data_IF_234741171544
#
_entry.id   IF_234741171544
#
_cell.length_a   1.000
_cell.length_b   1.000
_cell.length_c   1.000
_cell.angle_alpha   90.00
_cell.angle_beta   90.00
_cell.angle_gamma   90.00
#
_symmetry.space_group_name_H-M   'P 1'
#
loop_
_entity.id
_entity.type
_entity.pdbx_description
1 polymer ?
#
# COMPACT_ATOMS: atom_id res chain seq x y z
N UNK A 1 27.08 -0.55 -8.88
CA UNK A 1 25.93 -1.54 -8.74
C UNK A 1 24.80 -0.56 -8.73
N UNK A 2 23.69 -0.22 -9.70
CA UNK A 2 22.48 0.10 -10.15
C UNK A 2 21.33 -0.65 -9.92
N UNK A 3 20.32 -0.58 -8.56
CA UNK A 3 19.81 -1.09 -7.65
C UNK A 3 18.11 -0.46 -8.39
N UNK A 4 17.65 -1.55 -8.66
CA UNK A 4 16.53 -1.01 -9.01
C UNK A 4 15.03 -2.29 -7.56
N UNK A 5 13.68 -1.88 -7.28
CA UNK A 5 12.79 -2.59 -6.61
C UNK A 5 11.87 -2.08 -7.07
N UNK A 6 10.80 -3.42 -6.52
CA UNK A 6 9.35 -3.58 -6.57
C UNK A 6 8.88 -2.18 -6.09
N UNK A 7 7.37 -2.32 -7.57
CA UNK A 7 6.30 -0.60 -6.69
C UNK A 7 5.70 -1.11 -5.68
N UNK A 8 5.21 -0.04 -5.26
CA UNK A 8 3.59 0.01 -4.11
C UNK A 8 3.61 0.78 -3.25
N UNK A 9 2.40 1.50 -4.44
CA UNK A 9 1.80 2.54 -4.57
C UNK A 9 3.00 3.77 -4.69
N UNK A 10 3.00 4.98 -4.09
CA UNK A 10 4.20 5.98 -4.10
C UNK A 10 5.17 5.72 -3.20
N UNK A 11 5.69 4.23 -2.08
CA UNK A 11 6.44 4.12 -1.68
C UNK A 11 8.22 4.15 -2.62
N UNK A 12 8.10 4.47 -3.91
CA UNK A 12 9.05 4.59 -4.78
C UNK A 12 10.02 5.65 -4.13
N UNK A 13 8.94 6.90 -3.92
CA UNK A 13 9.93 8.12 -3.87
C UNK A 13 10.90 8.36 -2.62
N UNK A 14 10.06 7.36 -1.38
CA UNK A 14 11.01 7.54 0.03
C UNK A 14 12.28 6.48 -0.49
N UNK A 15 11.97 5.20 -1.35
CA UNK A 15 12.73 4.28 -1.60
C UNK A 15 14.20 4.80 -2.15
N UNK A 16 13.72 5.22 -3.32
CA UNK A 16 14.51 6.31 -3.99
C UNK A 16 15.47 6.97 -3.03
N UNK A 17 15.02 7.75 -2.65
CA UNK A 17 15.68 8.69 -1.67
C UNK A 17 16.51 8.36 -0.49
N UNK A 18 16.27 7.01 -0.48
CA UNK A 18 17.12 6.05 0.64
C UNK A 18 18.11 5.84 -0.05
N UNK A 19 17.90 5.10 -1.45
CA UNK A 19 19.18 4.45 -1.76
C UNK A 19 20.05 5.45 -2.72
N UNK A 20 19.67 6.64 -3.39
CA UNK A 20 20.24 7.67 -3.31
C UNK A 20 20.78 8.52 -2.37
N UNK A 21 20.41 8.25 -1.40
CA UNK A 21 21.08 8.73 -0.02
C UNK A 21 21.92 7.68 0.74
N UNK A 22 22.14 7.20 0.22
CA UNK A 22 23.34 5.83 0.50
C UNK A 22 24.22 5.90 -0.60
N UNK A 23 24.53 6.66 -1.43
CA UNK A 23 25.02 6.78 -2.71
C UNK A 23 25.10 5.41 -3.83
N UNK A 24 24.22 5.06 -4.18
CA UNK A 24 23.27 3.66 -4.95
C UNK A 24 22.80 4.62 -6.25
N UNK A 25 23.47 3.91 -7.63
CA UNK A 25 23.22 4.29 -8.61
C UNK A 25 21.41 3.60 -8.50
N UNK A 26 20.23 4.41 -8.79
CA UNK A 26 19.12 3.88 -8.78
C UNK A 26 18.18 4.18 -10.07
N UNK A 27 17.66 2.66 -10.32
CA UNK A 27 16.80 2.64 -11.26
C UNK A 27 15.14 2.35 -11.09
N UNK A 28 14.85 3.35 -10.55
CA UNK A 28 13.06 3.15 -10.73
C UNK A 28 12.44 2.27 -12.07
N UNK A 29 11.71 1.42 -11.98
CA UNK A 29 10.96 0.81 -13.06
C UNK A 29 9.91 1.64 -13.03
N UNK A 30 9.19 1.93 -14.63
CA UNK A 30 8.01 2.17 -14.80
C UNK A 30 6.89 2.40 -13.94
N UNK A 31 5.95 3.18 -13.49
CA UNK A 31 4.86 3.03 -12.97
C UNK A 31 3.89 1.74 -13.29
N UNK A 32 3.72 1.15 -12.25
CA UNK A 32 2.73 -0.02 -12.89
C UNK A 32 1.51 -0.05 -13.49
N UNK A 33 1.67 -0.70 -15.35
CA UNK A 33 1.22 -0.51 -16.29
C UNK A 33 0.84 -1.94 -16.41
N UNK A 34 -0.75 -2.23 -17.41
CA UNK A 34 -0.95 -3.56 -18.73
C UNK A 34 0.38 -4.09 -18.74
N UNK A 35 0.90 -3.41 -19.56
CA UNK A 35 2.12 -4.30 -19.72
C UNK A 35 3.49 -4.57 -18.65
N UNK A 36 3.46 -3.99 -17.64
CA UNK A 36 4.28 -4.72 -16.30
C UNK A 36 3.54 -6.06 -15.97
N UNK A 37 2.40 -5.67 -15.94
CA UNK A 37 1.43 -7.16 -15.55
C UNK A 37 1.04 -7.73 -16.43
N UNK A 38 1.38 -8.08 -17.70
CA UNK A 38 1.48 -9.10 -18.81
C UNK A 38 2.97 -9.56 -18.78
N UNK A 39 3.55 -9.21 -18.78
CA UNK A 39 5.38 -9.31 -18.00
C UNK A 39 5.18 -10.72 -16.97
N UNK A 40 4.73 -10.17 -15.87
CA UNK A 40 4.17 -10.75 -15.07
C UNK A 40 3.61 -12.15 -14.46
N UNK A 41 2.77 -11.62 -15.60
CA UNK A 41 1.57 -12.82 -15.78
C UNK A 41 2.27 -14.30 -16.93
N UNK A 42 3.11 -13.81 -17.65
CA UNK A 42 4.15 -14.35 -18.78
C UNK A 42 4.73 -15.32 -18.11
N UNK A 43 5.24 -14.85 -17.10
CA UNK A 43 6.48 -16.32 -16.41
C UNK A 43 6.01 -16.09 -15.44
N UNK A 44 5.14 -16.02 -14.70
CA UNK A 44 4.75 -16.43 -13.43
C UNK A 44 3.85 -17.60 -13.14
N UNK A 45 3.58 -18.61 -12.35
CA UNK A 45 3.05 -19.52 -11.93
C UNK A 45 1.31 -18.79 -11.72
N UNK A 46 0.52 -19.52 -13.09
CA UNK A 46 -0.64 -19.27 -13.14
C UNK A 46 -1.53 -19.19 -11.36
N UNK A 47 -1.83 -19.99 -10.58
CA UNK A 47 -1.71 -19.49 -9.05
C UNK A 47 -1.09 -18.72 -8.21
N UNK A 48 -0.13 -17.87 -8.70
CA UNK A 48 0.74 -16.97 -7.75
C UNK A 48 -0.37 -16.01 -7.57
N UNK A 49 -0.15 -15.09 -6.31
CA UNK A 49 -0.77 -14.17 -5.99
C UNK A 49 -0.54 -12.99 -6.76
N UNK A 50 -1.50 -12.06 -7.23
CA UNK A 50 -0.99 -10.52 -8.10
C UNK A 50 -0.07 -10.06 -7.75
N UNK A 51 0.73 -10.25 -6.80
CA UNK A 51 1.57 -9.30 -6.05
C UNK A 51 2.77 -9.79 -6.45
N UNK A 52 3.17 -10.80 -6.82
CA UNK A 52 3.86 -11.75 -7.24
C UNK A 52 4.20 -11.57 -8.66
N UNK A 53 3.40 -11.43 -9.53
CA UNK A 53 3.33 -11.21 -11.04
C UNK A 53 4.05 -10.00 -11.41
N UNK A 54 3.20 -9.00 -10.90
CA UNK A 54 3.43 -7.24 -11.30
C UNK A 54 4.97 -7.08 -10.43
N UNK A 55 5.49 -7.82 -9.31
CA UNK A 55 6.84 -8.00 -9.26
C UNK A 55 7.69 -8.39 -9.75
N UNK A 56 7.33 -9.21 -10.66
CA UNK A 56 8.69 -10.04 -11.98
C UNK A 56 8.18 -8.94 -12.84
N UNK A 57 6.93 -8.29 -13.17
CA UNK A 57 6.84 -7.10 -13.84
C UNK A 57 8.13 -6.35 -13.90
N UNK A 58 7.82 -5.57 -12.66
CA UNK A 58 8.66 -4.50 -12.22
C UNK A 58 10.40 -4.70 -12.50
N UNK A 59 10.69 -6.17 -11.96
CA UNK A 59 12.14 -6.95 -12.11
C UNK A 59 12.75 -6.72 -13.59
N UNK A 60 11.72 -7.28 -14.27
CA UNK A 60 12.01 -7.22 -15.37
C UNK A 60 12.48 -5.88 -16.56
N UNK A 61 10.99 -4.84 -16.09
CA UNK A 61 11.36 -3.49 -16.73
C UNK A 61 12.74 -2.97 -16.19
N UNK A 62 12.70 -2.98 -14.20
CA UNK A 62 14.29 -2.95 -14.30
C UNK A 62 15.35 -2.80 -14.70
N UNK A 63 15.45 -3.96 -14.80
CA UNK A 63 16.90 -5.10 -15.31
C UNK A 63 17.21 -3.97 -16.86
N UNK A 64 15.70 -4.39 -17.51
CA UNK A 64 15.82 -3.81 -18.90
C UNK A 64 16.02 -2.49 -18.94
N UNK A 65 16.11 -1.79 -18.11
CA UNK A 65 16.35 -0.05 -17.85
C UNK A 65 17.92 -0.16 -17.73
N UNK A 66 18.57 -1.16 -17.39
CA UNK A 66 19.92 -1.55 -16.99
C UNK A 66 20.51 -1.76 -15.62
N UNK A 67 19.49 -1.67 -14.76
CA UNK A 67 19.71 -2.58 -13.06
C UNK A 67 20.39 -3.96 -13.20
N UNK A 68 21.13 -3.64 -12.46
CA UNK A 68 22.35 -4.52 -12.16
C UNK A 68 22.00 -5.57 -10.90
N UNK A 69 21.52 -5.14 -9.94
CA UNK A 69 20.29 -5.35 -8.48
C UNK A 69 19.38 -4.83 -8.24
N UNK A 70 18.87 -5.75 -7.56
CA UNK A 70 17.37 -6.35 -7.65
C UNK A 70 17.09 -5.70 -5.48
N UNK A 71 16.76 -5.25 -4.88
CA UNK A 71 16.29 -4.87 -3.92
C UNK A 71 14.75 -5.58 -3.68
N UNK A 72 14.63 -6.16 -2.71
CA UNK A 72 13.16 -6.37 -2.48
C UNK A 72 13.15 -7.24 -0.71
N UNK A 73 12.13 -6.62 -0.08
CA UNK A 73 11.79 -7.03 0.86
C UNK A 73 11.64 -8.64 1.46
N UNK A 74 12.22 -9.41 2.29
CA UNK A 74 11.48 -10.71 2.51
C UNK A 74 10.25 -10.35 3.74
N UNK A 75 9.73 -11.96 3.64
CA UNK A 75 8.75 -11.88 5.27
C UNK A 75 8.46 -13.30 5.34
N UNK A 76 7.91 -13.48 6.54
CA UNK A 76 7.80 -14.73 7.58
C UNK A 76 6.80 -15.23 7.66
N UNK A 77 6.44 -16.57 7.84
CA UNK A 77 4.86 -16.67 8.15
C UNK A 77 4.28 -17.92 7.36
N UNK A 78 3.30 -18.33 7.54
CA UNK A 78 2.54 -18.44 6.46
C UNK A 78 2.40 -18.69 4.95
N UNK A 79 1.98 -16.62 5.18
CA UNK A 79 2.20 -16.11 3.75
C UNK A 79 3.17 -16.36 2.61
N UNK A 80 2.68 -16.14 1.29
CA UNK A 80 3.34 -16.86 0.61
C UNK A 80 4.75 -15.53 -0.08
N UNK A 81 4.24 -14.21 0.53
CA UNK A 81 5.25 -13.30 0.25
C UNK A 81 6.62 -13.80 0.94
N UNK A 82 7.03 -14.68 2.17
CA UNK A 82 8.42 -15.15 2.40
C UNK A 82 8.78 -16.03 1.40
N UNK A 83 8.27 -16.45 0.36
CA UNK A 83 9.24 -17.16 -0.81
C UNK A 83 9.32 -16.53 -1.97
N UNK A 84 8.76 -15.18 -1.76
CA UNK A 84 8.75 -14.34 -3.02
C UNK A 84 10.11 -13.60 -3.76
N UNK A 85 11.26 -13.44 -2.99
CA UNK A 85 12.54 -13.82 -3.43
C UNK A 85 12.70 -14.98 -4.19
N UNK A 86 12.65 -15.74 -3.65
CA UNK A 86 13.40 -17.20 -4.46
C UNK A 86 12.59 -17.69 -5.90
N UNK A 87 11.44 -17.22 -5.33
CA UNK A 87 10.48 -17.89 -6.94
C UNK A 87 10.84 -16.57 -8.05
N UNK A 88 10.78 -15.56 -7.73
CA UNK A 88 11.49 -14.76 -8.20
C UNK A 88 12.85 -14.62 -8.70
N UNK A 89 13.64 -14.79 -8.38
CA UNK A 89 15.15 -14.87 -8.56
C UNK A 89 15.13 -16.29 -9.26
N UNK A 90 14.12 -17.76 -9.22
CA UNK A 90 14.46 -18.54 -10.27
C UNK A 90 13.56 -18.25 -11.39
N UNK A 91 12.91 -17.34 -11.52
CA UNK A 91 12.35 -17.12 -12.98
C UNK A 91 12.88 -16.54 -13.76
N UNK A 92 13.72 -14.90 -12.89
CA UNK A 92 14.57 -14.26 -13.71
C UNK A 92 15.94 -14.65 -14.17
N UNK A 93 15.95 -15.79 -13.23
CA UNK A 93 17.26 -16.73 -13.94
C UNK A 93 17.22 -17.33 -15.39
N UNK A 94 15.78 -18.47 -15.42
CA UNK A 94 15.35 -19.48 -16.25
C UNK A 94 15.38 -18.00 -17.47
N UNK A 95 14.62 -17.02 -17.78
CA UNK A 95 14.73 -15.66 -18.12
C UNK A 95 15.92 -15.75 -18.88
N UNK A 96 17.20 -15.65 -18.41
CA UNK A 96 18.36 -15.37 -18.70
C UNK A 96 19.22 -14.16 -18.32
N UNK A 97 18.64 -13.34 -16.91
CA UNK A 97 19.17 -12.58 -16.14
C UNK A 97 20.35 -12.60 -15.75
N UNK A 98 20.69 -11.85 -15.71
CA UNK A 98 22.04 -11.49 -14.51
C UNK A 98 22.19 -10.72 -13.60
N UNK A 99 21.82 -10.67 -12.20
CA UNK A 99 21.53 -9.80 -11.69
C UNK A 99 21.98 -10.36 -9.94
N UNK A 100 22.36 -9.33 -8.89
CA UNK A 100 22.70 -10.05 -7.64
C UNK A 100 21.31 -9.40 -6.76
N UNK A 101 20.73 -10.27 -5.84
CA UNK A 101 19.43 -10.23 -5.43
C UNK A 101 19.45 -10.19 -4.09
N UNK A 102 19.00 -9.41 -3.03
CA UNK A 102 19.59 -8.59 -1.99
C UNK A 102 17.82 -8.51 -1.52
N UNK A 103 17.65 -9.21 -0.15
CA UNK A 103 16.39 -9.26 0.16
C UNK A 103 16.82 -8.94 1.49
N UNK A 104 15.92 -8.30 1.65
CA UNK A 104 15.60 -7.10 3.11
C UNK A 104 14.77 -7.37 3.94
N UNK A 105 15.45 -8.86 4.81
CA UNK A 105 14.45 -9.32 5.95
C UNK A 105 14.26 -8.23 7.42
N UNK A 106 13.32 -8.77 7.57
CA UNK A 106 12.68 -8.14 9.02
C UNK A 106 13.80 -9.10 10.59
N UNK A 107 14.58 -8.47 11.23
CA UNK A 107 15.58 -9.06 12.04
C UNK A 107 14.86 -10.00 12.86
N UNK A 108 14.51 -11.23 13.36
CA UNK A 108 13.90 -12.01 13.24
C UNK A 108 14.77 -12.34 15.10
N UNK A 109 16.20 -11.14 15.57
CA UNK A 109 16.93 -10.71 16.70
C UNK A 109 18.58 -10.04 15.84
N UNK A 110 18.27 -10.49 15.44
CA UNK A 110 19.95 -10.17 14.43
C UNK A 110 20.48 -8.89 13.77
N UNK A 111 20.39 -7.77 14.35
CA UNK A 111 21.08 -6.60 13.51
C UNK A 111 22.04 -6.57 12.94
N UNK A 112 23.04 -7.43 13.08
CA UNK A 112 24.16 -7.95 12.77
C UNK A 112 23.90 -8.65 10.73
N UNK A 113 22.90 -9.00 11.01
CA UNK A 113 22.68 -9.54 9.34
C UNK A 113 22.14 -8.39 8.24
N UNK A 114 21.57 -7.73 9.18
CA UNK A 114 21.09 -6.78 8.36
C UNK A 114 21.73 -5.40 7.96
N UNK A 115 22.72 -5.21 9.23
CA UNK A 115 24.31 -4.63 8.89
C UNK A 115 24.62 -5.18 7.96
N UNK A 116 25.07 -6.33 8.04
CA UNK A 116 26.15 -7.22 6.69
C UNK A 116 24.98 -7.20 5.11
N UNK A 117 23.95 -7.03 5.06
CA UNK A 117 23.10 -6.27 4.06
C UNK A 117 23.74 -5.02 3.64
N UNK A 118 23.75 -4.59 4.12
CA UNK A 118 23.58 -3.50 4.22
C UNK A 118 25.23 -2.64 3.49
N UNK A 119 25.90 -3.62 3.94
CA UNK A 119 27.39 -4.02 3.60
C UNK A 119 27.71 -4.40 2.23
N UNK A 120 26.59 -5.66 1.96
CA UNK A 120 26.72 -5.93 0.77
C UNK A 120 26.09 -5.13 -0.48
N UNK A 121 25.62 -3.80 0.05
CA UNK A 121 25.35 -2.95 -0.71
C UNK A 121 26.22 -2.09 -1.47
N UNK A 122 27.70 -2.34 -0.36
CA UNK A 122 29.11 -1.55 -0.74
C UNK A 122 29.27 -0.44 -0.51
N UNK A 123 28.39 0.00 0.20
CA UNK A 123 28.08 1.33 0.86
C UNK A 123 28.96 2.39 1.57
N UNK A 124 30.10 3.17 1.35
CA UNK A 124 31.15 3.82 1.44
C UNK A 124 30.68 4.82 2.25
N UNK A 125 29.13 4.50 3.41
CA UNK A 125 29.00 6.18 3.80
C UNK A 125 29.15 6.00 5.66
N UNK A 126 29.26 7.36 6.15
CA UNK A 126 29.75 7.43 7.27
C UNK A 126 28.25 7.27 7.98
N UNK A 127 28.18 6.70 9.21
CA UNK A 127 27.31 6.11 10.36
C UNK A 127 26.23 7.42 10.10
N UNK A 128 26.75 8.93 10.04
CA UNK A 128 25.65 9.95 10.34
C UNK A 128 25.37 9.93 8.80
N UNK A 129 25.93 9.65 7.62
CA UNK A 129 25.21 9.85 6.46
C UNK A 129 24.11 9.25 6.45
N UNK A 130 24.08 7.76 7.18
CA UNK A 130 23.33 6.36 6.70
C UNK A 130 22.44 6.83 7.46
N UNK A 131 22.72 7.12 8.51
CA UNK A 131 21.27 8.01 9.31
C UNK A 131 20.29 8.95 9.09
N UNK A 132 21.28 10.17 8.39
CA UNK A 132 20.39 11.25 7.62
C UNK A 132 19.61 10.51 6.28
N UNK A 133 20.32 9.51 5.62
CA UNK A 133 19.27 9.40 4.66
C UNK A 133 18.10 8.25 4.98
N UNK A 134 17.82 7.74 5.92
CA UNK A 134 16.76 6.75 6.52
C UNK A 134 15.91 7.42 6.95
N UNK A 135 16.36 9.21 7.60
CA UNK A 135 15.53 10.31 8.24
C UNK A 135 14.77 10.61 7.22
N UNK A 136 15.29 11.27 6.21
CA UNK A 136 14.67 11.72 5.02
C UNK A 136 13.96 11.14 4.16
N UNK A 137 14.18 9.70 4.02
CA UNK A 137 13.65 8.65 3.23
C UNK A 137 11.93 8.44 4.67
N UNK A 138 12.26 8.65 5.52
CA UNK A 138 10.97 8.08 6.60
C UNK A 138 10.23 9.61 6.44
N UNK A 139 10.75 10.91 6.83
CA UNK A 139 10.07 12.36 6.75
C UNK A 139 8.95 12.15 5.16
N UNK A 140 9.69 11.61 3.67
CA UNK A 140 9.15 11.43 2.66
C UNK A 140 8.06 11.00 2.95
N UNK A 141 8.15 9.64 2.89
CA UNK A 141 7.62 8.72 3.27
C UNK A 141 6.00 9.46 3.77
N UNK A 142 6.34 9.45 4.97
CA UNK A 142 5.45 10.29 5.86
C UNK A 142 4.64 11.45 5.09
N UNK A 143 5.32 12.22 4.51
CA UNK A 143 5.26 13.68 3.49
C UNK A 143 3.61 12.75 2.75
N UNK A 144 4.25 11.32 1.79
CA UNK A 144 3.47 11.28 0.67
C UNK A 144 2.07 10.53 1.12
N UNK A 145 2.34 10.21 2.19
CA UNK A 145 1.08 9.22 2.46
C UNK A 145 -0.23 10.31 3.28
N UNK A 146 0.44 11.36 4.16
CA UNK A 146 -0.25 12.35 4.70
C UNK A 146 -0.83 12.67 3.67
N UNK A 147 -0.25 13.40 2.01
CA UNK A 147 -0.88 14.14 1.15
C UNK A 147 -1.86 13.41 0.39
N UNK A 148 -1.77 11.96 0.24
CA UNK A 148 -2.63 10.71 -0.20
C UNK A 148 -4.09 10.90 0.68
N UNK A 149 -3.52 10.62 1.61
CA UNK A 149 -4.71 11.36 2.89
C UNK A 149 -5.56 12.35 2.60
N UNK A 150 -5.39 13.26 2.09
CA UNK A 150 -5.07 14.57 2.14
C UNK A 150 -6.33 14.42 0.97
N UNK A 151 -5.60 13.85 0.03
CA UNK A 151 -6.63 13.67 -0.96
C UNK A 151 -7.85 12.61 -0.93
N UNK A 152 -7.67 11.56 -0.40
CA UNK A 152 -9.01 11.13 -0.06
C UNK A 152 -10.07 11.62 1.30
N UNK A 153 -9.85 12.66 1.50
CA UNK A 153 -10.28 13.41 2.19
C UNK A 153 -11.57 14.18 1.30
N UNK A 154 -10.31 15.12 0.69
CA UNK A 154 -11.05 15.77 -0.64
C UNK A 154 -11.51 15.29 -1.61
N UNK A 155 -11.46 14.28 -2.01
CA UNK A 155 -11.58 13.85 -3.19
C UNK A 155 -13.34 13.88 -3.65
N UNK A 156 -13.98 13.02 -2.23
CA UNK A 156 -15.11 13.45 -2.72
C UNK A 156 -15.98 14.53 -2.55
N UNK A 157 -15.21 15.47 -1.93
CA UNK A 157 -16.04 16.39 -1.30
C UNK A 157 -15.93 17.73 -2.63
N UNK A 158 -14.76 17.78 -3.36
CA UNK A 158 -14.20 18.87 -4.65
C UNK A 158 -15.43 19.02 -5.50
N UNK A 159 -15.74 20.31 -6.02
CA UNK A 159 -16.27 20.20 -6.94
C UNK A 159 -15.82 19.79 -8.64
N UNK A 160 -14.27 19.86 -8.36
CA UNK A 160 -13.68 19.44 -9.71
C UNK A 160 -12.45 18.33 -9.57
N UNK A 161 -13.20 17.21 -9.05
CA UNK A 161 -11.78 15.88 -8.80
C UNK A 161 -10.64 15.86 -9.32
N UNK A 162 -10.50 16.22 -10.83
CA UNK A 162 -9.21 16.23 -11.65
C UNK A 162 -8.56 17.71 -11.41
N UNK A 163 -8.73 18.64 -10.64
CA UNK A 163 -7.89 19.52 -9.73
C UNK A 163 -7.15 18.54 -8.77
N UNK A 164 -8.09 18.77 -7.82
CA UNK A 164 -7.24 17.69 -6.54
C UNK A 164 -6.53 16.65 -6.91
N UNK A 165 -6.50 15.97 -7.90
CA UNK A 165 -5.59 14.66 -8.60
C UNK A 165 -4.25 15.78 -9.18
N UNK A 166 -4.41 16.65 -9.64
CA UNK A 166 -3.45 17.32 -10.16
C UNK A 166 -2.80 18.25 -9.18
N UNK A 167 -3.34 18.77 -8.13
CA UNK A 167 -2.61 19.18 -6.94
C UNK A 167 -2.08 17.92 -6.20
N UNK A 168 -2.16 17.08 -5.91
CA UNK A 168 -1.45 15.60 -5.70
C UNK A 168 -0.26 15.16 -6.31
N UNK A 169 -0.08 15.23 -7.85
CA UNK A 169 0.69 15.47 -8.41
C UNK A 169 1.88 16.32 -8.21
N UNK A 170 1.06 17.36 -8.60
CA UNK A 170 2.60 18.35 -8.19
C UNK A 170 2.74 18.51 -7.00
N UNK A 171 2.17 17.89 -5.69
CA UNK A 171 2.55 17.96 -4.28
C UNK A 171 3.72 17.46 -3.93
N UNK A 172 3.59 15.92 -5.15
CA UNK A 172 4.10 14.48 -4.52
C UNK A 172 5.60 14.73 -5.79
N UNK A 173 5.58 15.34 -6.74
CA UNK A 173 6.37 16.08 -7.18
C UNK A 173 7.69 17.05 -6.32
N UNK A 174 6.85 17.62 -6.16
CA UNK A 174 7.58 18.91 -4.71
C UNK A 174 8.14 18.18 -3.62
N UNK A 175 7.45 16.65 -3.13
CA UNK A 175 8.29 15.71 -2.35
C UNK A 175 9.27 15.15 -2.70
N UNK A 176 9.15 15.05 -4.39
CA UNK A 176 10.25 13.70 -4.77
C UNK A 176 11.56 15.04 -4.99
N UNK A 177 11.18 16.34 -5.34
CA UNK A 177 12.71 16.88 -5.54
C UNK A 177 13.05 17.82 -4.42
N UNK A 178 12.46 17.89 -3.09
CA UNK A 178 12.76 18.11 -1.74
C UNK A 178 14.21 16.88 -1.85
N UNK A 179 15.08 18.18 -1.11
CA UNK A 179 16.26 17.54 -0.67
C UNK A 179 16.37 17.33 1.26
N UNK A 180 15.79 18.47 1.89
CA UNK A 180 15.68 18.50 3.39
C UNK A 180 14.68 18.09 3.95
N UNK A 181 14.29 17.68 5.20
CA UNK A 181 13.54 17.58 6.19
C UNK A 181 12.31 18.95 5.76
N UNK A 182 13.12 20.09 6.14
CA UNK A 182 12.32 21.19 5.86
C UNK A 182 11.57 21.52 4.31
N UNK A 183 12.15 21.14 3.31
CA UNK A 183 11.95 21.71 2.23
C UNK A 183 10.85 20.72 1.58
N UNK A 184 10.93 19.13 2.96
CA UNK A 184 9.64 18.04 2.56
C UNK A 184 8.64 18.40 3.36
N UNK A 185 8.50 19.04 4.36
CA UNK A 185 7.77 19.63 5.27
C UNK A 185 6.86 20.99 5.04
N UNK A 186 7.55 21.81 3.86
CA UNK A 186 7.34 22.48 3.35
C UNK A 186 6.29 22.47 1.83
N UNK A 187 6.93 21.37 1.03
CA UNK A 187 5.95 20.83 0.01
C UNK A 187 4.75 20.18 0.21
N UNK A 188 4.64 19.23 1.59
CA UNK A 188 3.44 18.44 2.11
C UNK A 188 2.60 20.06 2.73
N UNK A 189 3.13 20.97 3.26
CA UNK A 189 2.23 21.98 4.03
C UNK A 189 1.75 22.74 2.84
N UNK A 190 2.07 22.56 1.62
CA UNK A 190 1.99 23.60 0.35
C UNK A 190 0.43 22.54 -0.20
N UNK A 191 1.26 21.32 -0.65
CA UNK A 191 0.22 20.33 -0.89
C UNK A 191 -1.58 20.32 -0.52
N UNK A 192 -1.03 20.10 0.77
CA UNK A 192 -2.61 20.10 2.11
C UNK A 192 -3.15 21.86 1.51
N UNK A 193 -2.44 22.87 1.95
CA UNK A 193 -2.94 24.01 1.64
C UNK A 193 -3.78 24.33 0.56
N UNK A 194 -2.92 23.84 -0.75
CA UNK A 194 -4.20 23.63 -1.95
C UNK A 194 -5.56 22.62 -2.12
N UNK A 195 -5.25 21.72 -1.34
CA UNK A 195 -6.37 20.71 -1.54
C UNK A 195 -7.20 21.17 -0.78
N UNK A 196 -7.06 21.88 0.59
CA UNK A 196 -8.22 22.24 1.36
C UNK A 196 -8.48 23.79 0.78
N UNK A 197 -7.70 24.21 -0.05
CA UNK A 197 -8.32 25.86 -0.85
C UNK A 197 -9.18 25.51 -1.89
N UNK A 198 -9.18 24.36 -2.36
CA UNK A 198 -9.87 23.96 -3.41
C UNK A 198 -11.76 24.24 -3.11
N UNK A 199 -12.94 24.76 -4.18
CA UNK A 199 -14.19 24.54 -3.77
C UNK A 199 -14.52 23.47 -3.36
N UNK A 200 -15.56 23.11 -2.42
CA UNK A 200 -15.82 21.67 -1.53
C UNK A 200 -17.50 22.29 -2.08
N UNK A 201 -17.94 20.91 -1.64
CA UNK A 201 -19.81 20.85 -1.87
C UNK A 201 -19.09 20.32 0.20
N UNK A 202 -20.37 20.89 0.72
CA UNK A 202 -20.45 20.76 2.61
C UNK A 202 -21.49 19.73 2.54
N UNK A 203 -21.87 18.79 1.76
CA UNK A 203 -22.81 17.53 1.98
C UNK A 203 -21.99 16.49 2.52
N UNK A 204 -22.61 15.52 3.48
CA UNK A 204 -22.19 14.54 4.11
C UNK A 204 -22.22 13.32 3.01
N UNK A 205 -20.58 13.09 3.17
CA UNK A 205 -20.00 11.47 2.51
C UNK A 205 -20.42 10.52 2.77
N UNK A 206 -20.38 9.77 2.23
CA UNK A 206 -20.14 8.35 3.03
C UNK A 206 -18.90 8.02 3.44
N UNK A 207 -18.46 7.44 4.58
CA UNK A 207 -17.21 7.18 5.08
C UNK A 207 -17.24 5.63 4.79
N UNK A 208 -16.31 4.83 4.06
CA UNK A 208 -15.77 3.82 3.77
C UNK A 208 -14.22 2.66 3.94
N UNK A 209 -14.65 1.87 4.88
CA UNK A 209 -13.08 1.35 5.34
C UNK A 209 -12.69 0.39 4.25
N UNK A 210 -11.54 0.35 4.41
CA UNK A 210 -10.86 -0.29 2.95
C UNK A 210 -9.88 -0.84 3.63
N UNK A 211 -10.22 -2.20 3.48
CA UNK A 211 -9.58 -3.23 4.59
C UNK A 211 -8.79 -4.48 3.62
N UNK A 212 -7.82 -5.46 3.84
CA UNK A 212 -6.96 -5.89 2.67
C UNK A 212 -5.79 -6.66 3.17
N UNK A 213 -5.67 -7.20 2.44
CA UNK A 213 -3.64 -7.72 1.89
C UNK A 213 -3.09 -6.18 1.01
N UNK A 214 -1.67 -5.84 2.25
CA UNK A 214 -1.31 -4.49 2.28
C UNK A 214 -0.84 -4.74 1.07
N UNK A 215 -0.08 -5.60 -0.23
CA UNK A 215 0.15 -4.63 -1.32
C UNK A 215 -1.02 -4.10 -2.38
N UNK A 216 -1.95 -5.40 -2.55
CA UNK A 216 -3.45 -4.62 -2.85
C UNK A 216 -4.04 -3.81 -2.43
N UNK A 217 -3.98 -3.18 -1.22
CA UNK A 217 -4.45 -1.76 -0.83
C UNK A 217 -3.48 -0.82 -0.78
N UNK A 218 -2.08 -1.22 -1.39
CA UNK A 218 -1.41 0.07 -1.32
C UNK A 218 -1.06 0.33 -2.80
N UNK A 219 -0.84 -0.50 -3.51
CA UNK A 219 -0.76 -0.25 -5.04
C UNK A 219 -1.73 -0.12 -5.96
N UNK A 220 -1.96 0.86 -6.58
CA UNK A 220 -3.62 1.16 -7.48
C UNK A 220 -4.05 0.46 -8.34
N UNK A 221 -2.65 0.19 -8.69
CA UNK A 221 -2.92 -0.67 -10.27
C UNK A 221 -3.49 -1.87 -10.11
N UNK A 222 -2.97 -2.46 -9.05
CA UNK A 222 -3.44 -3.51 -8.28
C UNK A 222 -4.48 -4.49 -8.15
N UNK A 223 -5.36 -2.95 -8.07
CA UNK A 223 -6.90 -2.82 -7.51
C UNK A 223 -8.14 -2.36 -8.14
N UNK A 224 -7.25 -1.87 -9.38
CA UNK A 224 -8.35 -1.10 -10.43
C UNK A 224 -8.54 0.03 -9.67
N UNK A 225 -7.77 1.12 -8.98
CA UNK A 225 -7.84 2.60 -8.12
C UNK A 225 -9.21 2.74 -7.78
N UNK A 226 -8.92 1.41 -6.62
CA UNK A 226 -10.59 1.66 -5.94
C UNK A 226 -10.76 3.46 -4.93
N UNK A 227 -9.47 3.57 -4.46
CA UNK A 227 -9.38 4.64 -4.10
C UNK A 227 -10.12 5.85 -4.62
N UNK A 228 -9.35 5.94 -5.78
CA UNK A 228 -10.20 7.56 -6.38
C UNK A 228 -11.16 7.20 -6.95
N UNK A 229 -11.55 5.83 -7.60
CA UNK A 229 -13.42 5.18 -8.15
C UNK A 229 -14.36 5.46 -6.45
N UNK A 230 -13.95 5.52 -5.77
CA UNK A 230 -14.92 5.67 -4.80
C UNK A 230 -15.07 7.09 -4.21
N UNK A 231 -13.98 7.76 -4.01
CA UNK A 231 -13.68 9.27 -3.58
C UNK A 231 -14.24 9.79 -5.56
N UNK A 232 -14.05 9.59 -6.92
CA UNK A 232 -15.25 10.04 -7.49
C UNK A 232 -17.02 9.53 -7.26
N UNK A 233 -17.14 8.73 -7.18
CA UNK A 233 -18.31 8.35 -6.41
C UNK A 233 -19.16 9.27 -5.43
N UNK A 234 -18.31 10.05 -4.71
CA UNK A 234 -18.78 10.68 -3.30
C UNK A 234 -18.59 9.96 -2.21
N UNK A 235 -17.54 8.89 -2.00
CA UNK A 235 -17.78 8.59 -1.17
C UNK A 235 -15.90 8.86 -0.27
N UNK A 236 -15.79 9.00 0.90
CA UNK A 236 -14.50 9.35 1.61
C UNK A 236 -14.26 7.41 2.12
N UNK A 237 -12.88 7.24 1.33
CA UNK A 237 -12.03 6.28 1.60
C UNK A 237 -11.05 6.53 2.82
N UNK A 238 -11.04 5.29 3.90
CA UNK A 238 -10.16 5.34 5.10
C UNK A 238 -8.84 3.94 4.95
N UNK A 239 -8.27 3.98 4.51
CA UNK A 239 -7.28 2.44 4.20
C UNK A 239 -6.83 2.34 5.76
N UNK A 240 -7.01 1.03 5.92
CA UNK A 240 -6.81 0.49 7.20
C UNK A 240 -5.15 0.43 7.50
N UNK A 241 -4.23 0.62 6.37
CA UNK A 241 -2.97 0.22 6.38
C UNK A 241 -2.21 1.40 5.63
N UNK A 242 -1.38 1.92 6.04
CA UNK A 242 -0.35 2.81 5.56
C UNK A 242 1.12 2.14 5.40
N UNK A 243 1.72 2.80 4.46
CA UNK A 243 3.22 2.24 4.94
C UNK A 243 4.06 2.67 6.04
N UNK A 244 4.25 4.04 6.62
CA UNK A 244 4.59 4.71 7.92
C UNK A 244 3.78 3.71 8.84
N UNK A 245 3.06 3.38 8.98
CA UNK A 245 2.38 2.25 9.88
C UNK A 245 2.76 0.89 9.69
N UNK A 246 2.99 0.62 8.42
CA UNK A 246 3.71 -1.08 8.45
C UNK A 246 4.83 -1.20 8.88
N UNK A 247 5.34 -0.09 8.36
CA UNK A 247 6.92 -0.03 8.32
C UNK A 247 7.51 0.07 10.38
N UNK A 248 6.53 0.87 10.81
CA UNK A 248 6.35 0.80 12.69
C UNK A 248 5.75 -0.46 13.09
N UNK A 249 5.36 -1.25 12.53
CA UNK A 249 4.42 -2.70 13.13
C UNK A 249 5.50 -3.53 13.05
N UNK A 250 5.60 -3.62 11.75
CA UNK A 250 6.19 -5.33 11.20
C UNK A 250 8.14 -4.95 11.32
N UNK A 251 8.84 -3.80 11.27
CA UNK A 251 10.29 -3.88 11.12
C UNK A 251 10.70 -3.12 12.41
N UNK A 252 10.08 -2.03 12.82
CA UNK A 252 10.54 -1.00 14.20
C UNK A 252 9.73 -2.00 15.51
N UNK A 253 8.78 -3.05 15.28
CA UNK A 253 8.11 -3.15 17.05
C UNK A 253 7.18 -2.33 17.51
N UNK A 254 6.91 -1.35 17.02
CA UNK A 254 6.15 -0.41 17.14
C UNK A 254 6.41 1.06 18.21
N UNK A 255 8.05 0.96 18.04
CA UNK A 255 8.65 1.96 18.49
C UNK A 255 8.55 3.44 18.26
N UNK A 256 8.06 3.50 16.72
CA UNK A 256 7.78 4.68 16.33
C UNK A 256 6.77 5.18 16.93
N UNK A 257 6.50 6.53 17.12
CA UNK A 257 5.08 6.86 17.13
C UNK A 257 3.85 7.76 15.72
N UNK A 258 3.85 6.64 15.83
CA UNK A 258 2.68 6.81 14.34
C UNK A 258 1.42 5.43 14.57
N UNK A 259 0.42 5.30 14.52
CA UNK A 259 -0.75 4.80 14.54
C UNK A 259 -0.34 3.51 14.45
N UNK A 260 -0.53 2.58 15.17
CA UNK A 260 -0.43 1.32 15.47
C UNK A 260 -1.58 0.26 15.30
N UNK A 261 -1.35 -1.17 14.89
CA UNK A 261 -2.24 -2.05 14.70
C UNK A 261 -2.47 -2.96 15.33
N UNK A 262 -2.30 -2.46 16.87
CA UNK A 262 -2.44 -2.97 17.99
C UNK A 262 -3.93 -2.98 18.85
N UNK A 263 -4.39 -1.66 18.53
CA UNK A 263 -6.08 -1.57 18.79
C UNK A 263 -6.84 -2.42 17.77
N UNK A 264 -6.97 -2.59 16.40
CA UNK A 264 -7.00 -3.29 15.58
C UNK A 264 -7.46 -5.05 16.45
N UNK A 265 -5.88 -5.42 16.09
CA UNK A 265 -5.81 -6.58 16.54
C UNK A 265 -5.96 -7.20 18.03
N UNK A 266 -6.56 -6.10 18.87
CA UNK A 266 -7.45 -6.59 20.11
C UNK A 266 -9.22 -6.04 19.90
N UNK A 267 -9.16 -6.00 18.41
CA UNK A 267 -10.61 -5.87 18.41
C UNK A 267 -10.83 -6.80 17.29
N UNK A 268 -9.68 -7.75 16.81
CA UNK A 268 -9.97 -8.93 15.94
C UNK A 268 -9.82 -10.17 17.19
N UNK A 269 -9.58 -9.94 18.29
CA UNK A 269 -9.53 -11.56 19.49
C UNK A 269 -11.22 -11.99 19.46
N UNK A 270 -12.09 -11.28 19.43
CA UNK A 270 -13.17 -12.12 19.24
C UNK A 270 -13.65 -12.95 17.99
N UNK A 271 -12.89 -12.57 17.40
CA UNK A 271 -13.59 -13.31 15.78
C UNK A 271 -12.36 -14.09 14.81
N UNK A 272 -11.36 -13.84 15.26
CA UNK A 272 -10.11 -14.09 15.05
C UNK A 272 -8.95 -13.93 15.40
N UNK A 273 -8.67 -14.92 16.41
CA UNK A 273 -7.01 -15.07 17.07
C UNK A 273 -5.96 -15.61 17.07
N UNK A 274 -5.92 -16.19 16.25
CA UNK A 274 -5.05 -17.01 15.45
C UNK A 274 -4.48 -16.16 14.72
N UNK A 275 -2.80 -15.95 14.36
CA UNK A 275 -2.05 -15.42 12.97
C UNK A 275 -2.42 -16.63 12.11
N UNK A 276 -3.01 -15.90 10.63
CA UNK A 276 -3.18 -16.57 9.43
C UNK A 276 -2.16 -16.24 8.47
N UNK A 277 -1.23 -15.39 8.64
CA UNK A 277 0.03 -14.69 8.30
C UNK A 277 -0.73 -13.96 7.44
N UNK A 278 -0.07 -12.87 6.65
CA UNK A 278 -0.12 -11.35 6.16
C UNK A 278 -1.00 -10.64 6.96
N UNK A 279 -2.28 -10.02 6.19
CA UNK A 279 -3.26 -8.82 7.07
C UNK A 279 -4.67 -9.42 7.22
N UNK A 280 -4.92 -10.73 7.62
CA UNK A 280 -6.29 -11.53 7.52
C UNK A 280 -6.91 -11.01 9.29
N UNK A 281 -5.94 -10.80 10.22
CA UNK A 281 -6.01 -10.35 11.51
C UNK A 281 -6.44 -8.40 11.56
N UNK A 282 -5.50 -8.36 11.26
CA UNK A 282 -5.65 -6.86 11.09
C UNK A 282 -7.12 -6.45 10.36
N UNK A 283 -7.47 -6.82 8.71
CA UNK A 283 -8.53 -6.83 8.14
C UNK A 283 -9.41 -7.34 8.90
N UNK A 284 -9.75 -8.39 9.93
CA UNK A 284 -11.16 -8.04 10.61
C UNK A 284 -11.11 -7.29 11.80
N UNK A 285 -10.08 -7.11 12.11
CA UNK A 285 -9.72 -5.97 13.60
C UNK A 285 -10.26 -4.85 12.72
N UNK A 286 -9.89 -3.88 11.45
CA UNK A 286 -10.11 -2.90 11.09
C UNK A 286 -11.82 -3.13 11.20
N UNK A 287 -12.00 -3.89 10.54
CA UNK A 287 -13.54 -4.27 9.95
C UNK A 287 -14.68 -4.00 11.59
N UNK A 288 -14.32 -4.42 12.89
CA UNK A 288 -14.96 -4.35 14.22
C UNK A 288 -14.72 -2.65 14.28
N UNK A 289 -13.23 -2.16 14.27
CA UNK A 289 -13.36 -0.65 14.77
C UNK A 289 -13.99 0.33 13.53
N UNK A 290 -14.24 0.12 12.29
CA UNK A 290 -14.76 1.15 11.39
C UNK A 290 -16.19 0.73 12.01
N UNK A 291 -16.77 -0.61 12.29
CA UNK A 291 -17.94 -0.63 12.52
C UNK A 291 -18.38 0.36 14.38
N UNK A 292 -17.59 0.21 14.99
CA UNK A 292 -17.55 0.92 16.37
C UNK A 292 -17.37 2.03 16.09
N UNK A 293 -16.66 2.61 14.78
CA UNK A 293 -16.64 4.31 14.45
C UNK A 293 -17.44 4.67 13.89
N UNK A 294 -18.35 4.26 13.63
CA UNK A 294 -19.67 4.69 12.71
C UNK A 294 -19.30 5.05 11.23
N UNK A 295 -18.51 4.16 10.52
CA UNK A 295 -18.59 4.21 9.22
C UNK A 295 -19.30 3.44 8.49
N UNK A 296 -19.77 3.76 7.61
CA UNK A 296 -21.01 3.76 6.58
C UNK A 296 -20.79 2.39 6.05
N UNK A 297 -19.49 1.85 5.86
CA UNK A 297 -19.45 0.18 5.15
C UNK A 297 -17.78 -0.51 5.19
N UNK A 298 -17.82 -1.03 4.96
CA UNK A 298 -16.48 -1.87 4.92
C UNK A 298 -16.34 -2.61 3.60
N UNK A 299 -15.03 -2.09 3.09
CA UNK A 299 -14.79 -3.44 1.42
C UNK A 299 -13.37 -4.35 1.92
N UNK A 300 -13.35 -5.19 1.59
CA UNK A 300 -12.22 -5.66 2.17
C UNK A 300 -11.74 -6.15 0.50
N UNK A 301 -10.37 -6.23 0.07
CA UNK A 301 -9.77 -6.36 -0.91
C UNK A 301 -8.35 -7.10 -0.79
N UNK A 302 -8.47 -7.79 -2.13
CA UNK A 302 -7.12 -8.68 -1.84
C UNK A 302 -6.78 -9.82 -3.27
N UNK A 303 -5.47 -10.10 -3.52
CA UNK A 303 -5.92 -11.07 -4.64
C UNK A 303 -5.85 -12.14 -4.68
N UNK A 304 -6.38 -12.58 -6.09
CA UNK A 304 -6.86 -14.18 -5.97
C UNK A 304 -6.09 -14.94 -4.98
N UNK A 305 -6.78 -16.02 -4.33
CA UNK A 305 -5.68 -17.02 -3.67
C UNK A 305 -5.23 -16.70 -2.46
N UNK A 306 -4.86 -15.46 -1.79
CA UNK A 306 -5.11 -14.89 -1.00
C UNK A 306 -5.69 -15.63 0.46
N UNK A 307 -4.86 -16.53 0.83
CA UNK A 307 -5.15 -17.21 2.26
C UNK A 307 -5.57 -16.44 3.13
N UNK A 308 -4.59 -15.48 3.76
CA UNK A 308 -5.24 -14.79 4.98
C UNK A 308 -6.58 -13.91 4.52
N UNK A 309 -6.50 -13.54 3.67
CA UNK A 309 -7.85 -12.57 3.51
C UNK A 309 -9.11 -13.60 2.94
N UNK A 310 -9.01 -14.81 2.61
CA UNK A 310 -10.15 -15.78 2.25
C UNK A 310 -9.83 -15.86 3.81
N UNK A 311 -9.55 -16.53 4.72
CA UNK A 311 -10.11 -17.12 6.06
C UNK A 311 -10.49 -15.47 6.86
N UNK A 312 -10.12 -13.95 6.24
CA UNK A 312 -10.45 -13.19 7.37
C UNK A 312 -12.28 -12.77 6.72
N UNK A 313 -12.22 -13.09 5.13
CA UNK A 313 -13.76 -13.00 4.63
C UNK A 313 -14.49 -14.18 5.35
N UNK A 314 -14.11 -15.08 6.01
CA UNK A 314 -15.41 -15.99 6.48
C UNK A 314 -15.59 -15.48 7.66
N UNK A 315 -15.14 -14.68 8.31
CA UNK A 315 -15.47 -14.38 9.60
C UNK A 315 -15.99 -12.66 9.36
N UNK A 316 -16.09 -11.98 8.88
CA UNK A 316 -16.48 -10.42 7.99
C UNK A 316 -17.81 -10.64 8.31
N UNK A 317 -18.47 -12.29 7.76
CA UNK A 317 -20.37 -11.80 7.91
C UNK A 317 -20.35 -11.92 8.76
N UNK A 318 -19.94 -12.06 10.26
CA UNK A 318 -20.10 -12.26 11.49
C UNK A 318 -20.10 -10.90 12.00
N UNK A 319 -18.55 -10.28 12.02
CA UNK A 319 -18.52 -8.92 12.12
C UNK A 319 -19.71 -7.90 11.65
N UNK A 320 -20.10 -8.05 10.38
CA UNK A 320 -20.97 -7.32 9.59
C UNK A 320 -22.43 -7.53 10.54
N UNK A 321 -23.07 -8.64 11.02
CA UNK A 321 -24.29 -8.95 12.04
C UNK A 321 -23.46 -7.90 13.63
N UNK A 322 -23.11 -8.39 13.92
CA UNK A 322 -22.87 -7.89 15.46
C UNK A 322 -22.07 -6.46 15.46
N UNK A 323 -21.53 -5.95 14.53
CA UNK A 323 -20.89 -4.74 14.35
C UNK A 323 -21.74 -3.41 13.57
N UNK A 324 -22.56 -4.21 13.24
CA UNK A 324 -24.10 -3.69 12.12
C UNK A 324 -23.42 -2.72 10.84
N UNK A 325 -22.09 -2.88 10.72
CA UNK A 325 -21.61 -2.47 9.47
C UNK A 325 -21.70 -3.52 8.03
N UNK A 326 -22.13 -2.91 7.14
CA UNK A 326 -22.62 -3.55 5.84
C UNK A 326 -20.63 -3.84 5.30
N UNK A 327 -20.86 -5.15 5.01
CA UNK A 327 -19.04 -5.69 4.33
C UNK A 327 -19.17 -5.91 3.15
N UNK A 328 -18.31 -5.48 2.48
CA UNK A 328 -18.15 -6.54 0.72
C UNK A 328 -16.56 -6.68 0.68
N UNK A 329 -16.43 -8.05 -0.45
CA UNK A 329 -15.43 -8.16 -0.30
C UNK A 329 -14.80 -8.28 -2.06
N UNK A 330 -13.98 -7.97 -2.56
CA UNK A 330 -13.35 -8.19 -3.92
C UNK A 330 -11.93 -8.92 -4.00
N UNK A 331 -12.01 -9.76 -4.89
CA UNK A 331 -10.44 -10.12 -5.49
C UNK A 331 -10.12 -9.71 -6.70
N UNK A 332 -9.19 -9.55 -6.72
CA UNK A 332 -8.21 -9.29 -7.59
C UNK A 332 -7.01 -9.98 -8.18
N UNK A 333 -7.08 -10.08 -9.53
CA UNK A 333 -6.27 -11.14 -10.83
C UNK A 333 -6.12 -10.07 -11.63
N UNK A 334 -5.29 -10.82 -13.00
CA UNK A 334 -4.84 -10.35 -14.03
C UNK A 334 -6.31 -10.69 -15.39
N UNK A 335 -7.13 -10.91 -14.82
CA UNK A 335 -8.77 -11.54 -15.46
C UNK A 335 -9.64 -10.14 -15.51
N UNK A 336 -9.33 -9.23 -14.15
CA UNK A 336 -10.03 -8.52 -13.50
C UNK A 336 -10.76 -7.40 -14.08
N UNK A 337 -11.71 -7.09 -15.05
CA UNK A 337 -12.17 -6.26 -15.36
C UNK A 337 -13.13 -4.48 -14.74
N UNK A 338 -12.20 -3.76 -15.30
CA UNK A 338 -12.61 -2.42 -14.56
C UNK A 338 -14.40 -1.92 -14.72
N UNK A 339 -14.88 -2.45 -15.33
CA UNK A 339 -15.97 -2.04 -15.50
C UNK A 339 -16.90 -2.69 -14.60
N UNK A 340 -16.60 -4.15 -14.77
CA UNK A 340 -17.38 -5.10 -13.00
C UNK A 340 -17.23 -4.65 -11.41
N UNK A 341 -15.70 -3.55 -11.27
CA UNK A 341 -14.78 -2.95 -10.15
C UNK A 341 -16.35 -1.97 -9.77
N UNK A 342 -16.39 -1.25 -11.12
CA UNK A 342 -17.21 0.19 -10.52
C UNK A 342 -18.52 -0.33 -10.37
N UNK A 343 -19.20 -1.16 -11.53
CA UNK A 343 -20.86 -1.30 -11.45
C UNK A 343 -20.68 -2.05 -9.25
N UNK A 344 -20.12 -2.93 -9.02
CA UNK A 344 -19.57 -3.23 -7.52
C UNK A 344 -20.03 -2.06 -6.50
N UNK A 345 -18.91 -0.73 -6.74
CA UNK A 345 -18.51 -0.08 -5.81
C UNK A 345 -20.09 0.93 -6.26
N UNK A 346 -20.57 0.94 -7.09
CA UNK A 346 -21.62 1.68 -7.69
C UNK A 346 -23.04 1.16 -6.44
N UNK A 347 -23.17 0.18 -6.58
CA UNK A 347 -24.12 -0.53 -6.20
C UNK A 347 -24.15 -1.03 -3.86
N UNK A 348 -22.41 -1.11 -4.22
CA UNK A 348 -22.65 -0.75 -2.51
C UNK A 348 -22.58 0.23 -2.19
N UNK A 349 -22.11 1.54 -2.69
CA UNK A 349 -22.41 2.84 -2.21
C UNK A 349 -24.12 3.27 -1.83
N UNK A 350 -24.88 2.97 -3.09
CA UNK A 350 -26.18 2.84 -3.47
C UNK A 350 -27.20 2.68 -2.11
N UNK A 351 -26.63 0.78 -1.74
CA UNK A 351 -27.22 0.59 -0.34
C UNK A 351 -26.45 0.90 0.77
N UNK A 352 -25.44 0.88 0.76
CA UNK A 352 -24.78 1.73 2.10
C UNK A 352 -25.79 3.42 2.65
N UNK A 353 -25.82 4.48 1.30
CA UNK A 353 -26.72 5.75 1.35
C UNK A 353 -27.69 4.97 1.33
N UNK A 354 -28.80 4.79 1.32
CA UNK A 354 -30.33 3.81 1.39
C UNK A 354 -30.07 3.81 2.89
N UNK A 355 -29.58 2.50 3.62
CA UNK A 355 -29.52 1.97 5.09
C UNK A 355 -29.05 3.71 5.93
N UNK A 356 -28.42 4.59 5.85
CA UNK A 356 -27.99 5.70 6.24
C UNK A 356 -29.16 6.74 5.84
N UNK A 357 -29.91 6.65 4.70
CA UNK A 357 -30.92 7.46 4.45
C UNK A 357 -32.14 7.00 5.65
N UNK A 358 -32.21 5.81 5.86
CA UNK A 358 -33.44 5.24 6.61
C UNK A 358 -33.32 5.15 7.87
N UNK A 359 -31.71 4.81 8.22
CA UNK A 359 -31.46 5.40 9.49
C UNK A 359 -31.88 6.85 10.21
N UNK A 360 -31.60 7.62 9.79
CA UNK A 360 -32.02 9.13 9.64
C UNK A 360 -33.30 9.33 9.95
N UNK A 361 -34.34 8.55 8.94
CA UNK A 361 -35.66 9.04 8.98
C UNK A 361 -36.36 8.64 10.51
N UNK A 362 -35.79 7.76 11.18
CA UNK A 362 -36.68 7.28 12.42
C UNK A 362 -35.55 8.31 13.01
#
# INVERSE_FOLDING_TARGET
MKVTFPHMGRAWIAIKSLFEGLNLEVVVPPPCSRRTLELGVRHSPEFACLPLKINVGNFIEGLKAGADTIVTAGGWGPCRFGYYAQVQRDILTDLGYQFDLIVLEAPDSRLSELANQVRALGVNISYAGMLRAIYRAWEKLKAVDELEESLRYCLPRVTRPAEAEKVLHEGLQAIEAAVTAREIRQALKMGRSRLEGLPYNREPVARIGLVGEIYTLLEPSSNCEIERKLGYLGAEVHRAVSMPQWINDHLLGGILRVDSSQEALECASPYLNDWVGGHGRETVGYSVKYGREGFDGVIQIGPLTCMPEIVAQAVLGQVSQKEGIPVMTMYFDEQTGEAGVMTRLEAFLDMVQRRKQFAAAR
#
